data_IF_068001434443
#
_entry.id   IF_068001434443
#
_cell.length_a   1.000
_cell.length_b   1.000
_cell.length_c   1.000
_cell.angle_alpha   90.00
_cell.angle_beta   90.00
_cell.angle_gamma   90.00
#
_symmetry.space_group_name_H-M   'P 1'
#
loop_
_entity.id
_entity.type
_entity.pdbx_description
1 polymer ?
#
# COMPACT_ATOMS: atom_id res chain seq x y z
N UNK A 1 -2.14 3.88 -14.86
CA UNK A 1 -0.99 3.33 -14.49
C UNK A 1 -1.42 2.53 -13.50
N UNK A 2 -1.63 3.36 -12.33
CA UNK A 2 -2.76 2.47 -11.53
C UNK A 2 -3.18 1.42 -11.16
N UNK A 3 -3.83 1.33 -11.85
CA UNK A 3 -4.61 0.43 -13.01
C UNK A 3 -4.31 -1.28 -12.91
N UNK A 4 -3.21 -0.69 -13.94
CA UNK A 4 -2.12 -1.45 -14.88
C UNK A 4 -1.29 -2.05 -13.75
N UNK A 5 -0.62 -1.54 -12.90
CA UNK A 5 -0.21 -2.16 -12.36
C UNK A 5 -0.87 -3.16 -10.76
N UNK A 6 -2.17 -2.80 -10.22
CA UNK A 6 -3.06 -3.60 -9.80
C UNK A 6 -3.78 -4.90 -10.70
N UNK A 7 -3.44 -4.98 -11.73
CA UNK A 7 -4.16 -6.38 -12.72
C UNK A 7 -3.02 -6.76 -13.20
N UNK A 8 -1.68 -6.15 -13.96
CA UNK A 8 -0.62 -7.06 -14.53
C UNK A 8 -0.15 -7.61 -13.06
N UNK A 9 0.54 -6.87 -12.00
CA UNK A 9 1.72 -7.53 -11.33
C UNK A 9 0.82 -8.90 -10.55
N UNK A 10 -0.28 -8.69 -10.14
CA UNK A 10 -1.32 -10.12 -9.23
C UNK A 10 -1.00 -11.44 -10.00
N UNK A 11 -1.58 -10.91 -11.75
CA UNK A 11 -1.12 -12.02 -12.65
C UNK A 11 0.33 -12.47 -13.08
N UNK A 12 1.02 -11.32 -12.77
CA UNK A 12 2.38 -11.45 -13.22
C UNK A 12 3.21 -12.19 -11.94
N UNK A 13 2.75 -12.23 -10.84
CA UNK A 13 3.16 -13.04 -9.59
C UNK A 13 2.42 -13.99 -9.75
N UNK A 14 1.65 -14.62 -9.84
CA UNK A 14 0.73 -15.94 -10.05
C UNK A 14 2.02 -16.95 -11.29
N UNK A 15 1.81 -16.18 -12.25
CA UNK A 15 2.80 -16.63 -14.09
C UNK A 15 4.08 -17.24 -12.90
N UNK A 16 4.84 -16.44 -12.44
CA UNK A 16 6.06 -16.20 -11.83
C UNK A 16 5.97 -17.92 -10.49
N UNK A 17 5.02 -17.54 -10.21
CA UNK A 17 5.27 -18.73 -8.55
C UNK A 17 4.59 -20.16 -9.12
N UNK A 18 3.86 -20.21 -10.12
CA UNK A 18 3.32 -21.13 -10.02
C UNK A 18 3.85 -21.73 -12.03
N UNK A 19 3.82 -20.67 -12.93
CA UNK A 19 4.71 -21.25 -13.97
C UNK A 19 3.02 -20.41 -15.16
N UNK A 20 3.75 -20.06 -16.09
CA UNK A 20 3.17 -19.29 -17.23
C UNK A 20 1.75 -19.89 -17.74
N UNK A 21 1.09 -19.45 -18.53
CA UNK A 21 0.42 -20.16 -19.72
C UNK A 21 -1.04 -21.16 -19.20
N UNK A 22 -1.28 -22.23 -18.65
CA UNK A 22 -2.23 -22.91 -18.46
C UNK A 22 -2.20 -23.01 -17.09
N UNK A 23 -1.25 -23.12 -16.25
CA UNK A 23 -1.03 -23.34 -14.93
C UNK A 23 -1.81 -21.38 -14.34
N UNK A 24 -1.08 -20.98 -14.78
CA UNK A 24 -1.65 -19.88 -14.26
C UNK A 24 -2.75 -19.35 -14.46
N UNK A 25 -3.83 -19.70 -15.47
CA UNK A 25 -4.96 -19.86 -15.72
C UNK A 25 -5.94 -20.83 -14.88
N UNK A 26 -5.42 -22.29 -14.18
CA UNK A 26 -6.09 -22.91 -13.96
C UNK A 26 -5.74 -22.79 -12.37
N UNK A 27 -5.13 -22.21 -11.65
CA UNK A 27 -4.56 -21.21 -10.34
C UNK A 27 -5.76 -20.17 -10.26
N UNK A 28 -5.74 -19.03 -11.00
CA UNK A 28 -6.59 -17.98 -11.52
C UNK A 28 -8.35 -18.15 -11.41
N UNK A 29 -8.61 -19.17 -11.75
CA UNK A 29 -9.71 -19.76 -11.80
C UNK A 29 -10.11 -20.43 -10.48
N UNK A 30 -9.22 -21.41 -10.28
CA UNK A 30 -9.44 -22.00 -8.88
C UNK A 30 -9.79 -21.25 -7.64
N UNK A 31 -8.56 -20.20 -7.67
CA UNK A 31 -8.83 -19.00 -6.29
C UNK A 31 -10.55 -18.47 -6.82
N UNK A 32 -10.72 -18.13 -7.95
CA UNK A 32 -12.45 -17.73 -8.04
C UNK A 32 -12.03 -15.85 -7.93
N UNK A 33 -13.15 -15.31 -8.76
CA UNK A 33 -12.62 -13.63 -8.77
C UNK A 33 -12.77 -13.10 -7.55
N UNK A 34 -13.85 -13.52 -6.14
CA UNK A 34 -13.65 -12.80 -5.30
C UNK A 34 -12.06 -12.95 -4.31
N UNK A 35 -11.53 -13.89 -4.31
CA UNK A 35 -10.28 -14.23 -3.44
C UNK A 35 -9.05 -13.46 -4.28
N UNK A 36 -9.05 -13.03 -5.61
CA UNK A 36 -7.92 -11.90 -6.85
C UNK A 36 -7.32 -11.09 -5.48
N UNK A 37 -8.04 -10.01 -4.78
CA UNK A 37 -7.61 -9.38 -3.68
C UNK A 37 -6.74 -9.77 -2.73
N UNK A 38 -6.51 -11.20 -2.16
CA UNK A 38 -5.62 -11.36 -1.43
C UNK A 38 -4.50 -12.03 -1.83
N UNK A 39 -3.79 -12.02 -3.06
CA UNK A 39 -2.82 -11.66 -3.97
C UNK A 39 -2.39 -10.36 -4.16
N UNK A 40 -2.95 -9.81 -3.85
CA UNK A 40 -2.15 -8.08 -3.94
C UNK A 40 -2.04 -8.11 -2.19
N UNK A 41 -2.81 -8.48 -1.48
CA UNK A 41 -2.93 -8.52 0.27
C UNK A 41 -1.47 -8.96 0.73
N UNK A 42 -0.82 -10.64 -0.41
CA UNK A 42 -0.06 -11.09 0.73
C UNK A 42 1.27 -10.54 -0.04
N UNK A 43 1.32 -10.23 -1.25
CA UNK A 43 2.65 -9.28 -1.76
C UNK A 43 2.88 -7.78 -0.73
N UNK A 44 1.52 -7.08 -0.58
CA UNK A 44 2.23 -5.78 0.53
C UNK A 44 2.58 -6.69 1.26
N UNK A 45 2.01 -7.95 2.00
CA UNK A 45 2.58 -8.14 3.45
C UNK A 45 3.93 -8.63 3.57
N UNK A 46 4.05 -9.38 2.69
CA UNK A 46 5.36 -10.06 2.39
C UNK A 46 6.52 -8.81 1.77
N UNK A 47 6.45 -7.82 1.88
CA UNK A 47 6.90 -6.54 0.68
C UNK A 47 7.23 -4.92 1.39
N UNK A 48 8.07 -5.16 2.30
CA UNK A 48 8.18 -4.01 3.02
C UNK A 48 8.18 -2.70 2.16
N UNK A 49 9.25 -2.90 1.39
CA UNK A 49 9.34 -1.76 0.62
C UNK A 49 8.32 -1.75 -0.48
N UNK A 50 7.51 -2.70 -1.15
CA UNK A 50 5.43 -1.95 -1.71
C UNK A 50 4.75 -1.38 -0.52
N UNK A 51 4.91 -2.09 0.12
CA UNK A 51 4.00 -1.69 1.44
C UNK A 51 4.13 -0.18 1.64
N UNK A 52 5.13 0.24 1.89
CA UNK A 52 5.68 1.65 2.57
C UNK A 52 5.51 2.65 1.33
N UNK A 53 6.02 2.27 0.10
CA UNK A 53 5.64 2.97 -0.85
C UNK A 53 4.07 3.32 -1.12
N UNK A 54 3.15 2.38 -1.36
CA UNK A 54 1.33 2.10 -1.41
C UNK A 54 1.35 3.05 -0.01
N UNK A 55 1.35 2.90 1.04
CA UNK A 55 1.38 3.59 2.55
C UNK A 55 1.38 5.20 2.33
N UNK A 56 2.49 5.71 1.46
CA UNK A 56 2.57 7.23 1.19
C UNK A 56 1.67 7.51 0.07
N UNK A 57 1.46 6.73 -1.26
CA UNK A 57 0.65 7.45 -1.95
C UNK A 57 -0.49 7.19 -1.12
N UNK A 58 -1.29 6.08 -0.92
CA UNK A 58 -2.26 6.32 -0.02
C UNK A 58 -2.75 7.57 0.95
N UNK A 59 -1.55 7.70 1.80
CA UNK A 59 -1.47 8.97 2.73
C UNK A 59 -1.83 10.22 1.94
N UNK A 60 -1.17 9.93 0.92
CA UNK A 60 -1.10 11.16 0.03
C UNK A 60 -2.92 11.62 -0.49
N UNK A 61 -3.49 10.71 -0.98
CA UNK A 61 -4.86 10.41 -1.91
C UNK A 61 -5.63 10.70 -0.90
N UNK A 62 -5.64 10.43 0.02
CA UNK A 62 -6.80 10.60 1.14
C UNK A 62 -6.36 12.08 1.86
N UNK A 63 -5.28 12.44 1.68
CA UNK A 63 -5.22 13.68 2.10
C UNK A 63 -5.91 15.04 0.72
N UNK A 64 -5.38 14.51 -0.57
CA UNK A 64 -5.52 15.62 -1.48
C UNK A 64 -7.31 15.09 -1.85
N UNK A 65 -8.18 14.57 -1.29
CA UNK A 65 -9.73 13.58 -1.90
C UNK A 65 -10.05 15.07 -0.45
N UNK A 66 -10.06 14.56 0.87
CA UNK A 66 -9.92 15.16 2.19
C UNK A 66 -9.99 16.68 1.57
N UNK A 67 -8.83 17.25 0.96
CA UNK A 67 -8.70 18.82 0.86
C UNK A 67 -9.72 19.15 -0.19
N UNK A 68 -9.31 18.62 -1.21
CA UNK A 68 -10.92 19.26 -2.83
C UNK A 68 -11.74 18.70 -1.81
N UNK A 69 -12.46 17.97 -1.19
CA UNK A 69 -13.82 17.95 -0.55
C UNK A 69 -14.20 19.13 0.43
N UNK A 70 -13.04 19.61 1.58
CA UNK A 70 -13.08 20.42 2.01
C UNK A 70 -13.24 21.96 0.84
N UNK A 71 -12.82 22.63 0.11
CA UNK A 71 -12.85 22.90 -0.73
C UNK A 71 -14.40 23.13 -1.76
N UNK A 72 -14.41 21.90 -1.90
CA UNK A 72 -15.65 21.74 -2.56
C UNK A 72 -17.12 22.16 -1.83
N UNK A 73 -17.09 22.48 -0.86
CA UNK A 73 -18.44 22.50 0.15
C UNK A 73 -18.80 24.16 -0.26
N UNK A 74 -20.02 24.37 -0.27
CA UNK A 74 -20.43 25.66 -0.53
C UNK A 74 -20.79 26.45 0.68
N UNK A 75 -20.83 25.72 1.54
CA UNK A 75 -21.26 26.25 2.92
C UNK A 75 -19.91 26.73 3.46
N UNK A 76 -18.79 26.94 3.36
CA UNK A 76 -17.67 27.60 3.87
C UNK A 76 -17.22 28.88 3.68
N UNK A 77 -18.02 29.78 2.93
CA UNK A 77 -17.52 31.25 2.57
C UNK A 77 -18.95 31.86 3.88
N UNK A 78 -19.39 31.70 4.47
CA UNK A 78 -20.26 31.70 5.54
C UNK A 78 -20.19 32.41 6.85
N UNK A 79 -19.13 31.68 7.04
CA UNK A 79 -18.11 31.98 8.99
C UNK A 79 -17.18 33.32 8.07
N UNK A 80 -17.22 33.82 7.21
CA UNK A 80 -16.06 35.20 7.31
C UNK A 80 -16.69 36.02 7.22
N UNK A 81 -18.03 36.17 7.05
CA UNK A 81 -18.82 37.15 7.03
C UNK A 81 -20.23 37.75 7.92
N UNK A 82 -19.75 36.90 9.52
CA UNK A 82 -20.23 36.87 10.54
C UNK A 82 -19.43 37.31 11.83
N UNK A 83 -18.70 39.15 11.79
CA UNK A 83 -18.97 39.87 13.03
C UNK A 83 -18.39 41.12 12.36
N UNK A 84 -19.08 42.16 11.85
CA UNK A 84 -19.02 43.28 12.14
C UNK A 84 -19.60 43.57 13.56
N UNK A 85 -18.71 44.70 14.37
CA UNK A 85 -18.63 45.11 15.77
C UNK A 85 -19.13 43.32 16.85
N UNK A 86 -17.89 43.46 17.27
CA UNK A 86 -17.60 43.82 18.49
C UNK A 86 -15.71 43.60 18.95
N UNK A 87 -15.50 44.63 19.35
CA UNK A 87 -14.32 45.16 20.02
C UNK A 87 -13.28 44.29 20.87
N UNK A 88 -11.65 44.31 20.86
CA UNK A 88 -11.36 44.00 22.09
C UNK A 88 -11.18 42.43 22.07
N UNK A 89 -10.59 41.77 21.54
CA UNK A 89 -9.68 40.49 21.97
C UNK A 89 -8.37 40.08 21.91
N UNK A 90 -6.99 39.92 23.01
CA UNK A 90 -6.19 40.06 22.63
C UNK A 90 -5.27 38.64 22.24
N UNK A 91 -6.69 37.42 21.87
CA UNK A 91 -6.40 36.05 21.98
C UNK A 91 -6.43 35.54 20.48
N UNK A 92 -4.90 35.32 19.52
CA UNK A 92 -4.86 34.83 18.37
C UNK A 92 -5.26 33.61 18.45
N UNK A 93 -5.79 32.71 17.45
CA UNK A 93 -6.30 31.35 17.13
C UNK A 93 -5.48 30.75 18.82
N UNK A 94 -6.14 30.07 19.67
CA UNK A 94 -6.09 29.43 20.73
C UNK A 94 -5.26 27.92 20.38
N UNK A 95 -4.12 27.90 21.26
CA UNK A 95 -3.29 26.70 21.10
C UNK A 95 -4.02 25.53 20.31
N UNK A 96 -5.42 25.38 21.04
CA UNK A 96 -6.19 24.12 21.04
C UNK A 96 -6.62 23.91 19.39
N UNK A 97 -7.19 24.84 18.89
CA UNK A 97 -7.08 25.26 17.47
C UNK A 97 -5.74 24.89 16.35
N UNK A 98 -4.53 25.55 17.19
CA UNK A 98 -3.82 24.77 15.95
C UNK A 98 -3.33 23.30 16.55
N UNK A 99 -3.42 22.88 17.80
CA UNK A 99 -3.20 21.47 18.05
C UNK A 99 -3.87 20.60 17.43
N UNK A 100 -5.37 21.25 17.17
CA UNK A 100 -6.11 20.18 16.36
C UNK A 100 -6.02 20.08 14.84
N UNK A 101 -5.75 21.57 14.31
CA UNK A 101 -5.10 21.05 12.58
C UNK A 101 -3.94 20.43 12.56
N UNK A 102 -2.46 20.51 13.62
CA UNK A 102 -1.57 19.78 13.39
C UNK A 102 -1.46 18.17 13.25
N UNK A 103 -2.64 17.81 14.63
CA UNK A 103 -2.91 16.55 14.54
C UNK A 103 -3.88 16.25 13.40
N UNK A 104 -4.64 16.56 12.38
CA UNK A 104 -4.95 16.38 11.45
C UNK A 104 -4.66 15.37 10.50
N UNK A 105 -3.54 16.85 10.43
CA UNK A 105 -2.40 16.82 9.38
C UNK A 105 -1.81 15.65 9.97
N UNK A 106 -1.21 14.83 10.71
CA UNK A 106 -0.17 14.14 11.40
C UNK A 106 -1.03 12.66 11.67
N UNK A 107 -2.61 12.47 11.57
CA UNK A 107 -3.28 11.17 12.30
C UNK A 107 -2.81 10.05 11.13
N UNK A 108 -3.46 10.50 10.12
CA UNK A 108 -2.73 9.54 8.76
C UNK A 108 -1.46 8.99 8.34
N UNK A 109 -0.48 9.83 8.05
CA UNK A 109 0.53 8.92 7.90
C UNK A 109 1.08 8.74 9.51
N UNK A 110 0.43 8.73 10.41
CA UNK A 110 0.97 8.51 12.07
C UNK A 110 0.30 7.11 11.38
N UNK A 111 -0.74 6.93 11.69
CA UNK A 111 -1.67 5.41 11.69
C UNK A 111 -0.71 4.40 10.35
N UNK A 112 -0.30 5.15 9.14
CA UNK A 112 0.32 4.55 8.17
C UNK A 112 1.44 4.33 8.51
N UNK A 113 2.64 4.70 8.94
CA UNK A 113 3.54 4.46 9.73
C UNK A 113 3.77 3.45 10.95
N UNK A 114 2.48 3.29 11.36
CA UNK A 114 2.29 2.41 12.62
C UNK A 114 1.88 1.01 12.27
N UNK A 115 1.43 0.99 10.94
CA UNK A 115 1.04 -0.36 10.55
C UNK A 115 2.09 -1.16 9.73
N UNK A 116 2.90 -0.16 8.95
CA UNK A 116 4.03 -0.64 8.69
C UNK A 116 5.04 -0.92 10.05
N UNK A 117 5.44 -0.04 10.94
CA UNK A 117 6.05 -0.57 12.08
C UNK A 117 6.00 -1.89 12.49
N UNK A 118 4.30 -2.52 12.39
CA UNK A 118 3.82 -3.45 12.98
C UNK A 118 4.48 -4.37 12.31
N UNK A 119 4.01 -4.48 11.11
CA UNK A 119 4.35 -5.66 10.18
C UNK A 119 5.64 -5.91 9.37
N UNK A 120 6.55 -5.03 9.65
CA UNK A 120 7.82 -5.08 8.81
C UNK A 120 8.77 -4.18 9.84
N UNK A 121 8.66 -3.69 11.07
CA UNK A 121 9.45 -3.59 12.04
C UNK A 121 9.86 -1.71 12.11
N UNK A 122 9.99 -1.37 13.71
CA UNK A 122 9.80 0.12 13.75
C UNK A 122 10.50 1.09 12.70
N UNK A 123 11.78 0.29 12.19
CA UNK A 123 12.39 1.69 10.75
C UNK A 123 12.03 1.63 9.66
N UNK A 124 11.08 0.61 9.40
CA UNK A 124 10.34 0.91 8.36
C UNK A 124 9.14 1.68 8.43
N UNK A 125 8.69 1.64 9.58
CA UNK A 125 7.41 2.34 10.14
C UNK A 125 7.78 4.16 10.53
N UNK A 126 9.02 4.15 10.67
CA UNK A 126 9.28 5.50 11.03
C UNK A 126 10.17 6.02 9.65
N UNK A 127 10.66 5.55 8.35
CA UNK A 127 11.22 6.11 7.16
C UNK A 127 9.67 6.07 6.55
N UNK A 128 8.78 5.64 6.43
CA UNK A 128 7.22 5.60 6.01
C UNK A 128 6.75 6.58 6.54
N UNK A 129 6.78 6.73 7.40
CA UNK A 129 6.54 8.14 8.55
C UNK A 129 7.18 9.25 8.49
N UNK A 130 7.91 9.91 8.33
CA UNK A 130 8.81 10.70 8.19
C UNK A 130 8.93 10.98 6.34
N UNK A 131 8.92 10.16 5.25
CA UNK A 131 8.34 10.47 4.13
C UNK A 131 7.21 11.29 3.64
N UNK A 132 6.41 10.57 4.57
CA UNK A 132 4.85 10.81 4.33
C UNK A 132 4.50 12.43 5.04
N UNK A 133 5.35 12.20 6.17
CA UNK A 133 5.11 14.32 6.76
C UNK A 133 5.96 14.73 5.73
N UNK A 134 6.85 14.13 5.25
CA UNK A 134 8.02 15.20 4.61
C UNK A 134 6.80 15.91 3.58
N UNK A 135 6.53 14.97 2.86
CA UNK A 135 5.38 15.21 1.61
C UNK A 135 4.40 16.23 2.06
N UNK A 136 3.91 15.70 3.27
CA UNK A 136 2.61 16.86 4.04
C UNK A 136 3.39 18.47 4.20
N UNK A 137 4.95 18.04 4.38
CA UNK A 137 4.94 19.75 5.32
C UNK A 137 6.02 20.65 4.06
N UNK A 138 5.83 20.06 2.74
CA UNK A 138 5.84 21.12 1.68
C UNK A 138 4.74 22.05 1.65
N UNK A 139 3.75 21.96 2.31
CA UNK A 139 2.57 23.04 2.33
C UNK A 139 2.62 23.56 3.41
N UNK A 140 3.19 23.31 4.72
CA UNK A 140 3.01 23.92 5.80
C UNK A 140 4.19 25.25 6.12
N UNK A 141 5.31 24.99 5.30
CA UNK A 141 6.25 26.26 5.40
C UNK A 141 5.61 27.74 5.25
N UNK A 142 4.53 27.38 4.75
CA UNK A 142 3.71 28.67 3.96
C UNK A 142 3.04 29.81 4.95
N UNK A 143 3.01 29.15 6.31
CA UNK A 143 2.08 30.09 7.27
C UNK A 143 3.09 30.99 7.87
N UNK A 144 4.22 30.10 8.64
CA UNK A 144 4.90 31.18 9.57
C UNK A 144 5.97 31.99 8.64
N UNK A 145 5.96 32.43 7.44
CA UNK A 145 6.94 33.60 7.20
C UNK A 145 5.65 34.57 6.25
N UNK A 146 4.14 34.39 6.86
CA UNK A 146 3.75 35.59 6.23
C UNK A 146 3.55 36.88 6.97
N UNK A 147 4.15 37.02 8.17
CA UNK A 147 4.45 37.94 8.95
C UNK A 147 5.52 38.81 7.77
N UNK A 148 6.36 38.62 7.23
CA UNK A 148 7.65 39.69 7.08
C UNK A 148 8.32 39.49 5.73
N UNK A 149 7.31 40.46 5.09
CA UNK A 149 8.35 41.36 4.06
C UNK A 149 7.30 40.67 2.58
N UNK A 150 6.47 42.06 2.61
CA UNK A 150 6.21 41.99 1.10
C UNK A 150 7.23 41.86 0.12
N UNK A 151 7.23 41.07 -0.88
CA UNK A 151 8.41 40.85 -2.39
C UNK A 151 7.63 39.69 -2.92
N UNK A 152 7.79 40.04 -4.26
CA UNK A 152 7.36 38.62 -5.11
C UNK A 152 7.69 37.55 -4.98
N UNK A 153 7.51 36.73 -4.27
CA UNK A 153 7.86 35.38 -3.84
C UNK A 153 7.45 34.52 -4.39
N UNK A 154 6.85 34.73 -5.17
CA UNK A 154 5.71 33.43 -6.70
C UNK A 154 6.66 32.41 -6.56
N UNK A 155 7.93 32.75 -7.01
CA UNK A 155 8.96 31.81 -8.11
C UNK A 155 9.16 31.01 -6.83
N UNK A 156 9.81 30.73 -5.87
CA UNK A 156 10.10 29.56 -5.11
C UNK A 156 9.32 28.72 -4.63
N UNK A 157 8.27 29.43 -4.53
CA UNK A 157 6.25 28.63 -4.09
C UNK A 157 6.08 27.36 -5.42
N UNK A 158 6.33 28.34 -6.53
CA UNK A 158 5.71 27.24 -7.43
C UNK A 158 6.88 26.49 -7.97
N UNK A 159 8.14 26.39 -7.67
CA UNK A 159 9.32 25.57 -7.59
C UNK A 159 9.09 24.52 -6.24
N UNK A 160 8.98 24.36 -5.09
CA UNK A 160 8.53 23.70 -4.08
C UNK A 160 7.01 22.64 -5.06
N UNK A 161 5.62 23.46 -5.22
CA UNK A 161 4.53 22.93 -5.84
C UNK A 161 5.45 21.77 -6.74
N UNK A 162 5.87 22.19 -7.72
CA UNK A 162 5.90 21.36 -9.02
C UNK A 162 6.75 20.45 -8.47
N UNK A 163 8.05 20.55 -7.37
CA UNK A 163 8.42 19.18 -6.82
C UNK A 163 7.72 18.13 -6.47
N UNK A 164 7.00 18.68 -5.30
CA UNK A 164 5.96 17.71 -4.87
C UNK A 164 5.39 17.34 -5.67
N UNK A 165 4.74 17.72 -7.19
CA UNK A 165 4.15 16.77 -8.04
C UNK A 165 5.00 15.97 -8.77
N UNK A 166 6.25 16.18 -8.89
CA UNK A 166 7.22 15.44 -9.39
C UNK A 166 7.65 14.13 -8.92
N UNK A 167 8.16 14.32 -7.45
CA UNK A 167 8.06 13.08 -6.45
C UNK A 167 7.30 11.86 -6.50
N UNK A 168 5.85 12.79 -6.28
CA UNK A 168 4.42 11.78 -6.32
C UNK A 168 4.58 11.12 -7.81
N UNK A 169 4.66 12.11 -8.76
CA UNK A 169 5.03 11.28 -9.71
C UNK A 169 5.95 10.22 -10.28
N UNK A 170 7.04 10.14 -9.36
CA UNK A 170 8.17 9.26 -9.59
C UNK A 170 7.79 8.26 -8.79
N UNK A 171 7.21 8.43 -7.74
CA UNK A 171 6.68 7.18 -6.54
C UNK A 171 5.39 6.77 -7.34
N UNK A 172 4.43 7.17 -7.74
CA UNK A 172 3.19 5.89 -8.63
C UNK A 172 3.97 5.89 -10.10
N UNK A 173 4.41 6.70 -10.75
CA UNK A 173 5.00 6.33 -12.34
C UNK A 173 6.09 5.35 -11.99
N UNK A 174 7.06 5.32 -11.42
CA UNK A 174 8.33 4.68 -11.28
C UNK A 174 8.37 3.64 -9.87
N UNK A 175 8.60 4.28 -8.91
CA UNK A 175 9.32 3.49 -7.57
C UNK A 175 7.87 2.38 -7.24
N UNK A 176 6.77 2.40 -7.41
CA UNK A 176 5.65 1.45 -7.18
C UNK A 176 5.93 0.49 -8.20
N UNK A 177 5.63 0.90 -9.62
CA UNK A 177 5.90 -0.35 -11.09
C UNK A 177 7.01 -1.02 -10.53
N UNK A 178 8.24 -0.70 -10.05
CA UNK A 178 9.74 -1.11 -10.01
C UNK A 178 9.27 -2.10 -8.82
N UNK A 179 9.29 -1.51 -7.59
CA UNK A 179 8.92 -2.30 -6.37
C UNK A 179 7.70 -3.64 -6.08
N UNK A 180 6.87 -3.05 -7.12
CA UNK A 180 5.57 -4.08 -7.38
C UNK A 180 6.07 -5.32 -8.49
N UNK A 181 7.23 -4.95 -9.25
CA UNK A 181 8.02 -6.06 -10.28
C UNK A 181 9.05 -6.91 -9.16
N UNK A 182 9.48 -6.37 -8.83
CA UNK A 182 10.20 -6.78 -7.57
C UNK A 182 9.69 -7.81 -6.43
N UNK A 183 8.66 -7.29 -5.85
CA UNK A 183 7.80 -8.26 -4.80
C UNK A 183 7.36 -9.23 -5.82
N UNK A 184 6.68 -9.29 -7.03
CA UNK A 184 6.49 -10.16 -7.84
C UNK A 184 7.09 -11.12 -8.12
N UNK A 185 8.08 -10.65 -8.55
CA UNK A 185 9.39 -11.89 -9.41
C UNK A 185 10.50 -12.14 -7.94
N UNK A 186 10.03 -12.33 -6.97
CA UNK A 186 11.10 -12.63 -5.46
C UNK A 186 11.12 -13.78 -4.83
N UNK A 187 10.55 -14.83 -5.76
CA UNK A 187 9.75 -16.35 -5.80
C UNK A 187 9.63 -16.48 -4.21
N UNK A 188 8.84 -15.59 -3.70
CA UNK A 188 8.26 -15.84 -2.42
C UNK A 188 6.35 -15.95 -2.69
N UNK A 189 5.87 -16.96 -2.44
CA UNK A 189 4.13 -17.29 -2.70
C UNK A 189 3.19 -16.14 -1.82
N UNK A 190 2.02 -15.37 -2.59
CA UNK A 190 1.31 -14.42 -2.11
C UNK A 190 0.68 -15.43 -0.98
N UNK A 191 0.71 -16.48 -0.76
CA UNK A 191 0.09 -17.52 0.33
C UNK A 191 0.55 -18.31 0.96
N UNK A 192 0.27 -19.04 2.23
CA UNK A 192 1.07 -19.53 2.89
C UNK A 192 1.44 -20.91 1.89
N UNK A 193 2.42 -21.20 1.99
CA UNK A 193 2.75 -22.53 1.61
C UNK A 193 2.70 -23.77 2.36
N UNK A 194 1.63 -24.57 2.60
CA UNK A 194 1.42 -25.61 3.30
C UNK A 194 2.23 -27.29 2.69
N UNK A 195 2.58 -28.45 3.94
CA UNK A 195 2.57 -29.60 3.27
C UNK A 195 1.27 -30.17 3.50
N UNK A 196 0.79 -30.76 2.61
CA UNK A 196 -0.63 -31.89 3.16
C UNK A 196 -0.40 -33.14 2.38
N UNK A 197 -1.49 -33.93 2.68
CA UNK A 197 -1.67 -35.01 2.11
C UNK A 197 -2.66 -35.12 0.88
N UNK A 198 -1.94 -35.59 0.34
CA UNK A 198 -2.75 -35.47 -1.46
C UNK A 198 -3.09 -36.95 -1.94
N UNK A 199 -3.84 -37.11 -2.56
CA UNK A 199 -3.86 -38.42 -3.42
C UNK A 199 -4.37 -38.11 -4.94
N UNK A 200 -3.57 -38.48 -5.67
CA UNK A 200 -3.91 -37.71 -6.80
C UNK A 200 -3.80 -39.31 -7.69
N UNK A 201 -4.61 -40.45 -7.06
CA UNK A 201 -5.36 -41.69 -7.63
C UNK A 201 -3.90 -42.84 -7.81
N UNK A 202 -2.74 -42.47 -7.13
CA UNK A 202 -2.01 -43.48 -6.95
C UNK A 202 -1.43 -43.54 -5.61
N UNK A 203 -2.23 -42.83 -4.52
CA UNK A 203 -2.03 -43.31 -2.82
C UNK A 203 -1.73 -41.82 -2.82
N UNK A 204 -2.15 -41.86 -0.48
CA UNK A 204 -1.63 -40.33 -0.71
C UNK A 204 -0.28 -40.13 -0.02
N UNK A 205 0.03 -39.32 -1.12
CA UNK A 205 1.44 -39.31 -0.53
C UNK A 205 1.57 -37.36 -0.11
N UNK A 206 2.94 -36.63 0.11
CA UNK A 206 3.01 -35.58 0.89
C UNK A 206 3.52 -34.50 -0.30
N UNK A 207 2.77 -33.93 -0.14
CA UNK A 207 2.91 -32.40 -1.22
C UNK A 207 2.78 -31.17 -0.68
N UNK A 208 3.91 -30.48 -1.70
CA UNK A 208 4.16 -29.04 -0.96
C UNK A 208 2.87 -28.25 -1.85
N UNK A 209 1.90 -27.37 -0.94
CA UNK A 209 0.99 -26.65 -1.67
C UNK A 209 1.00 -25.41 -1.26
N UNK A 210 0.78 -24.12 -2.16
CA UNK A 210 0.40 -22.91 -2.19
C UNK A 210 -1.23 -23.31 -2.06
N UNK A 211 -1.40 -22.62 -0.93
CA UNK A 211 -3.39 -22.57 -0.05
C UNK A 211 -3.83 -21.57 -1.12
N UNK A 212 -4.68 -21.52 -1.91
CA UNK A 212 -5.74 -21.07 -2.94
C UNK A 212 -6.89 -21.02 -2.12
N UNK A 213 -7.65 -21.54 -1.53
CA UNK A 213 -8.24 -21.45 -0.55
C UNK A 213 -8.48 -22.56 -0.09
N UNK A 214 -9.89 -22.95 1.49
CA UNK A 214 -10.41 -24.25 1.72
C UNK A 214 -11.46 -23.94 1.82
N UNK A 215 -11.85 -25.41 1.62
CA UNK A 215 -13.32 -25.95 1.23
C UNK A 215 -13.35 -27.26 2.18
N UNK A 216 -14.63 -26.91 3.25
CA UNK A 216 -14.76 -27.94 4.26
C UNK A 216 -13.40 -28.20 5.48
N UNK A 217 -13.24 -29.56 5.36
CA UNK A 217 -11.71 -29.81 6.34
C UNK A 217 -10.41 -29.85 5.55
N UNK A 218 -10.28 -29.36 4.23
CA UNK A 218 -9.47 -29.69 3.11
C UNK A 218 -9.19 -28.66 2.66
N UNK A 219 -7.83 -28.35 2.15
CA UNK A 219 -7.08 -26.88 1.73
C UNK A 219 -7.30 -27.47 -0.28
N UNK A 220 -7.55 -26.45 -0.88
CA UNK A 220 -7.59 -26.24 -2.13
C UNK A 220 -6.01 -25.65 -2.45
N UNK A 221 -5.63 -26.25 -3.26
CA UNK A 221 -4.33 -25.99 -3.30
C UNK A 221 -3.13 -25.97 -4.66
N UNK A 222 -2.40 -25.44 -4.91
CA UNK A 222 -1.64 -25.53 -6.22
C UNK A 222 -0.36 -26.95 -5.64
N UNK A 223 0.09 -27.94 -6.49
CA UNK A 223 1.13 -28.85 -6.04
C UNK A 223 1.96 -28.19 -6.80
N UNK A 224 3.51 -27.94 -6.06
CA UNK A 224 4.47 -27.18 -6.66
C UNK A 224 5.35 -28.39 -7.45
N UNK A 225 5.06 -30.27 -7.55
CA UNK A 225 5.72 -30.77 -7.78
C UNK A 225 4.98 -31.47 -9.11
N UNK A 226 3.42 -31.79 -9.04
CA UNK A 226 2.85 -32.16 -9.31
C UNK A 226 2.27 -31.20 -10.99
N UNK A 227 2.30 -30.21 -10.07
CA UNK A 227 1.98 -28.43 -11.59
C UNK A 227 0.56 -28.66 -11.70
N UNK A 228 -0.03 -29.05 -11.13
CA UNK A 228 -2.04 -29.26 -10.98
C UNK A 228 -2.41 -28.78 -9.58
N UNK A 229 -3.95 -28.06 -9.69
CA UNK A 229 -4.65 -27.69 -8.42
C UNK A 229 -5.08 -29.21 -7.91
N UNK A 230 -4.83 -29.00 -6.66
CA UNK A 230 -5.37 -30.30 -5.85
C UNK A 230 -6.20 -30.02 -4.42
N UNK A 231 -6.59 -31.38 -3.99
CA UNK A 231 -7.07 -31.08 -2.67
C UNK A 231 -6.45 -31.51 -1.94
N UNK A 232 -5.63 -30.83 -0.75
CA UNK A 232 -4.71 -31.01 -0.06
C UNK A 232 -5.84 -31.45 1.68
N UNK A 233 -5.40 -32.72 2.33
CA UNK A 233 -5.87 -32.48 3.65
C UNK A 233 -4.72 -33.00 5.15
N UNK A 234 -5.01 -33.02 6.29
CA UNK A 234 -3.99 -32.76 7.18
C UNK A 234 -2.69 -32.11 6.53
N UNK A 235 -2.96 -30.36 6.31
CA UNK A 235 -1.93 -29.64 6.36
C UNK A 235 -1.37 -28.97 6.96
N UNK A 236 -0.32 -28.78 7.26
CA UNK A 236 0.85 -28.41 8.39
C UNK A 236 1.35 -27.10 7.48
N UNK A 237 1.84 -25.74 8.47
CA UNK A 237 2.60 -24.91 7.65
C UNK A 237 3.91 -25.26 7.57
N UNK A 238 4.43 -24.95 6.51
CA UNK A 238 5.52 -25.18 5.92
C UNK A 238 7.03 -24.46 7.00
N UNK A 239 5.96 -22.92 7.75
CA UNK A 239 6.95 -21.81 7.96
C UNK A 239 8.06 -20.78 6.98
N UNK A 240 7.85 -21.68 5.77
CA UNK A 240 8.16 -20.76 4.85
C UNK A 240 7.39 -20.35 3.18
N UNK A 241 7.57 -19.23 2.74
CA UNK A 241 6.76 -18.75 1.66
C UNK A 241 7.70 -19.34 -0.29
N UNK A 242 9.19 -19.75 0.46
CA UNK A 242 9.87 -20.21 -0.34
C UNK A 242 9.48 -20.90 -1.80
N UNK A 243 8.87 -20.79 -2.96
CA UNK A 243 8.56 -21.48 -4.01
C UNK A 243 9.54 -21.48 -4.78
N UNK A 244 10.27 -20.45 -5.58
CA UNK A 244 11.48 -20.50 -6.06
C UNK A 244 12.49 -19.66 -6.01
N UNK A 245 13.83 -19.26 -6.47
CA UNK A 245 14.74 -18.80 -6.63
C UNK A 245 14.44 -17.40 -7.05
N UNK A 246 14.63 -16.39 -6.27
CA UNK A 246 14.41 -15.00 -7.10
C UNK A 246 15.16 -14.68 -8.06
N UNK A 247 14.55 -13.73 -9.15
CA UNK A 247 15.62 -13.38 -10.24
C UNK A 247 16.43 -12.95 -10.08
N UNK A 248 16.98 -12.38 -9.11
CA UNK A 248 18.32 -11.59 -9.10
C UNK A 248 19.66 -12.66 -8.56
N UNK A 249 18.79 -14.21 -8.49
CA UNK A 249 19.65 -15.67 -8.07
C UNK A 249 19.58 -16.54 -8.92
N UNK A 250 18.87 -16.54 -9.89
CA UNK A 250 18.47 -17.57 -10.92
C UNK A 250 19.49 -17.25 -12.27
#
# INVERSE_FOLDING_TARGET
MLTAVVLAVPVGKVAWDVGGGEATWEVLTALGPADWPDILIGMVLTNAPLAAVLAVIASRMVYAYFAARSAASPHGRDTASQHGDDTDSPHGPGWRAVAWSVLRIAVNPLATAVLIAVFFGPWWGLATGAVSLALRQGVTFRYRTRRVVSRPRATWQDRVAAGERWVTGVLAGIVLPVTALVGALDGRSWSPVLQCTVDSGHGAERARLIELGRKGNGVVGWDLEAHEVVNGLACGNTGTLAVREPWWRS
#
